data_IF_058251346886
#
_entry.id   IF_058251346886
#
_cell.length_a   1.000
_cell.length_b   1.000
_cell.length_c   1.000
_cell.angle_alpha   90.00
_cell.angle_beta   90.00
_cell.angle_gamma   90.00
#
_symmetry.space_group_name_H-M   'P 1'
#
loop_
_entity.id
_entity.type
_entity.pdbx_description
1 polymer ?
#
# COMPACT_ATOMS: atom_id res chain seq x y z
N UNK A 1 -1.44 8.57 -3.05
CA UNK A 1 -2.22 8.46 -4.48
C UNK A 1 -3.17 7.53 -3.97
N UNK A 2 -2.75 5.98 -3.52
CA UNK A 2 -3.75 5.05 -3.68
C UNK A 2 -5.14 5.82 -3.13
N UNK A 3 -5.16 6.84 -1.59
CA UNK A 3 -6.21 7.20 -1.06
C UNK A 3 -6.73 8.19 -1.71
N UNK A 4 -6.09 8.75 -2.62
CA UNK A 4 -7.08 9.65 -3.80
C UNK A 4 -7.74 9.47 -4.42
N UNK A 5 -6.76 8.31 -5.29
CA UNK A 5 -7.73 7.79 -6.34
C UNK A 5 -8.44 6.77 -5.98
N UNK A 6 -8.48 6.09 -4.98
CA UNK A 6 -9.84 5.15 -4.46
C UNK A 6 -10.99 5.99 -4.02
N UNK A 7 -10.86 7.21 -3.42
CA UNK A 7 -12.12 8.19 -3.16
C UNK A 7 -12.78 9.10 -4.70
N UNK A 8 -11.29 9.05 -5.64
CA UNK A 8 -11.81 9.60 -6.91
C UNK A 8 -12.60 8.80 -7.71
N UNK A 9 -11.65 7.22 -7.77
CA UNK A 9 -12.92 5.85 -8.48
C UNK A 9 -14.17 5.74 -8.02
N UNK A 10 -14.50 5.89 -6.31
CA UNK A 10 -16.19 5.78 -6.08
C UNK A 10 -17.00 6.95 -6.19
N UNK A 11 -16.23 8.39 -6.14
CA UNK A 11 -17.26 9.50 -6.44
C UNK A 11 -17.07 9.65 -7.81
N UNK A 12 -16.71 9.69 -8.82
CA UNK A 12 -16.89 8.66 -10.15
C UNK A 12 -18.00 7.98 -10.64
N UNK A 13 -17.68 7.06 -10.04
CA UNK A 13 -18.74 5.70 -10.08
C UNK A 13 -19.98 6.53 -10.02
N UNK A 14 -20.07 7.17 -8.60
CA UNK A 14 -21.52 7.62 -8.23
C UNK A 14 -22.09 8.32 -8.94
N UNK A 15 -21.29 9.80 -9.38
CA UNK A 15 -21.51 10.66 -10.04
C UNK A 15 -21.92 10.79 -12.12
N UNK A 16 -21.21 9.75 -12.32
CA UNK A 16 -21.15 9.21 -13.89
C UNK A 16 -22.81 8.59 -14.11
N UNK A 17 -23.06 7.52 -12.82
CA UNK A 17 -24.12 6.53 -12.66
C UNK A 17 -25.27 6.77 -11.90
N UNK A 18 -25.78 8.11 -12.27
CA UNK A 18 -26.55 8.77 -11.06
C UNK A 18 -27.75 7.36 -10.49
N UNK A 19 -27.93 7.20 -8.53
CA UNK A 19 -28.20 5.88 -8.60
C UNK A 19 -29.81 6.62 -8.78
N UNK A 20 -30.34 7.43 -8.49
CA UNK A 20 -31.93 7.87 -8.98
C UNK A 20 -32.70 7.58 -9.89
N UNK A 21 -31.93 7.34 -11.28
CA UNK A 21 -32.41 6.75 -12.45
C UNK A 21 -32.20 5.33 -12.81
N UNK A 22 -31.04 4.28 -12.05
CA UNK A 22 -30.69 3.63 -11.94
C UNK A 22 -31.86 2.07 -11.70
N UNK A 23 -31.41 1.00 -12.30
CA UNK A 23 -32.68 -0.01 -11.91
C UNK A 23 -31.72 -0.64 -10.51
N UNK A 24 -32.52 -1.41 -10.22
CA UNK A 24 -31.71 -1.69 -8.41
C UNK A 24 -30.73 -3.14 -8.91
N UNK A 25 -30.75 -3.71 -10.10
CA UNK A 25 -29.33 -4.57 -10.73
C UNK A 25 -28.59 -3.67 -10.72
N UNK A 26 -28.45 -2.12 -11.20
CA UNK A 26 -27.51 -1.22 -11.84
C UNK A 26 -26.64 -0.89 -10.39
N UNK A 27 -27.63 -0.26 -9.63
CA UNK A 27 -27.27 0.05 -7.95
C UNK A 27 -26.66 -0.52 -7.22
N UNK A 28 -26.81 -2.18 -7.50
CA UNK A 28 -25.62 -3.07 -6.74
C UNK A 28 -25.04 -3.28 -7.08
N UNK A 29 -24.65 -3.28 -8.44
CA UNK A 29 -23.28 -3.46 -9.62
C UNK A 29 -22.33 -2.28 -8.90
N UNK A 30 -22.60 -1.04 -9.10
CA UNK A 30 -22.19 0.22 -8.48
C UNK A 30 -21.69 -0.23 -6.95
N UNK A 31 -22.63 -0.23 -5.99
CA UNK A 31 -22.16 -0.69 -4.57
C UNK A 31 -20.76 -1.73 -4.62
N UNK A 32 -21.44 -3.07 -5.61
CA UNK A 32 -20.06 -3.96 -5.50
C UNK A 32 -18.68 -3.72 -6.09
N UNK A 33 -18.90 -2.74 -7.05
CA UNK A 33 -17.66 -1.84 -7.76
C UNK A 33 -17.10 -1.65 -6.35
N UNK A 34 -17.45 -0.37 -5.79
CA UNK A 34 -17.81 0.23 -4.56
C UNK A 34 -16.62 -0.28 -3.54
N UNK A 35 -17.48 -1.63 -3.38
CA UNK A 35 -16.95 -2.38 -2.09
C UNK A 35 -15.62 -3.09 -2.72
N UNK A 36 -15.65 -3.57 -3.74
CA UNK A 36 -14.05 -4.10 -4.75
C UNK A 36 -13.27 -3.61 -4.59
N UNK A 37 -13.25 -2.25 -4.51
CA UNK A 37 -12.22 -0.92 -4.43
C UNK A 37 -11.41 -0.84 -2.57
N UNK A 38 -12.49 -1.08 -1.63
CA UNK A 38 -11.96 -1.68 -0.21
C UNK A 38 -11.41 -2.71 -0.42
N UNK A 39 -12.20 -3.53 -0.71
CA UNK A 39 -11.38 -5.20 -0.93
C UNK A 39 -9.77 -5.17 -1.37
N UNK A 40 -9.71 -4.28 -2.82
CA UNK A 40 -8.50 -4.38 -2.90
C UNK A 40 -7.47 -3.22 -2.49
N UNK A 41 -8.07 -2.27 -1.46
CA UNK A 41 -7.11 -1.72 -0.55
C UNK A 41 -6.41 -2.89 0.56
N UNK A 42 -7.36 -3.79 0.85
CA UNK A 42 -6.93 -4.64 2.13
C UNK A 42 -6.22 -5.64 0.99
N UNK A 43 -6.27 -5.86 -0.06
CA UNK A 43 -5.97 -6.84 -0.82
C UNK A 43 -4.49 -6.30 -0.82
N UNK A 44 -4.58 -5.20 -1.42
CA UNK A 44 -2.98 -4.77 -1.80
C UNK A 44 -2.26 -4.89 -0.57
N UNK A 45 -2.22 -4.37 0.67
CA UNK A 45 -2.00 -4.51 1.78
C UNK A 45 -1.33 -5.88 2.40
N UNK A 46 -2.54 -7.13 2.28
CA UNK A 46 -2.18 -8.11 2.41
C UNK A 46 -0.64 -8.98 1.94
N UNK A 47 -0.98 -8.37 0.47
CA UNK A 47 0.19 -8.46 -0.35
C UNK A 47 1.32 -8.34 -0.45
N UNK A 48 1.54 -7.24 0.09
CA UNK A 48 2.57 -6.44 0.09
C UNK A 48 3.25 -6.81 1.18
N UNK A 49 2.62 -7.58 2.34
CA UNK A 49 2.89 -8.10 3.68
C UNK A 49 2.97 -9.47 3.31
N UNK A 50 3.08 -10.06 2.09
CA UNK A 50 3.05 -11.67 2.07
C UNK A 50 2.19 -12.79 2.70
N UNK A 51 0.79 -11.68 3.69
CA UNK A 51 -0.16 -12.76 4.12
C UNK A 51 -1.24 -13.13 3.47
N UNK A 52 -1.77 -13.94 3.97
CA UNK A 52 -3.34 -14.24 3.10
C UNK A 52 -4.52 -13.12 3.20
N UNK A 53 -5.28 -13.09 1.92
CA UNK A 53 -6.03 -12.14 2.18
C UNK A 53 -7.62 -12.58 2.36
N UNK A 54 -7.74 -13.88 2.25
CA UNK A 54 -9.08 -14.10 2.13
C UNK A 54 -10.53 -13.57 3.27
N UNK A 55 -9.88 -13.70 4.47
CA UNK A 55 -10.84 -13.07 5.54
C UNK A 55 -11.11 -11.76 5.63
N UNK A 56 -10.48 -10.49 4.81
CA UNK A 56 -10.55 -9.45 4.62
C UNK A 56 -11.85 -9.36 3.28
N UNK A 57 -11.24 -9.98 2.47
CA UNK A 57 -12.19 -10.57 1.26
C UNK A 57 -13.82 -10.47 1.59
N UNK A 58 -13.88 -11.87 2.19
CA UNK A 58 -15.16 -12.11 2.92
C UNK A 58 -16.00 -10.73 3.42
N UNK A 59 -15.40 -10.04 3.90
CA UNK A 59 -16.63 -9.33 4.52
C UNK A 59 -17.09 -7.68 3.39
N UNK A 60 -16.26 -7.65 2.07
CA UNK A 60 -16.75 -7.15 0.72
C UNK A 60 -16.69 -7.48 -0.55
N UNK A 61 -17.12 -9.01 -0.94
CA UNK A 61 -17.12 -9.94 -1.59
C UNK A 61 -17.87 -10.96 -1.82
N UNK A 62 -18.20 -11.49 -2.82
CA UNK A 62 -19.35 -12.75 -2.59
C UNK A 62 -18.44 -14.11 -2.85
N UNK A 63 -18.86 -15.06 -2.45
CA UNK A 63 -18.10 -16.40 -1.88
C UNK A 63 -17.89 -16.73 -3.68
N UNK A 64 -18.61 -16.48 -4.47
CA UNK A 64 -18.20 -16.71 -5.76
C UNK A 64 -17.63 -16.14 -6.49
N UNK A 65 -16.43 -14.73 -5.76
CA UNK A 65 -16.10 -13.61 -6.45
C UNK A 65 -14.73 -14.16 -5.57
N UNK A 66 -14.80 -14.16 -4.52
CA UNK A 66 -13.57 -14.88 -3.52
C UNK A 66 -13.18 -16.43 -4.24
N UNK A 67 -13.96 -17.01 -4.45
CA UNK A 67 -12.95 -18.29 -5.30
C UNK A 67 -12.18 -18.31 -6.22
N UNK A 68 -12.58 -17.07 -7.16
CA UNK A 68 -11.72 -16.78 -8.49
C UNK A 68 -10.31 -16.45 -7.68
N UNK A 69 -10.50 -15.58 -6.74
CA UNK A 69 -8.75 -15.53 -6.49
C UNK A 69 -7.99 -16.37 -5.71
N UNK A 70 -8.83 -17.21 -5.72
CA UNK A 70 -7.96 -18.71 -4.41
C UNK A 70 -6.67 -19.32 -5.79
N UNK A 71 -6.81 -19.04 -6.41
CA UNK A 71 -5.73 -18.93 -7.46
C UNK A 71 -4.84 -18.21 -7.92
N UNK A 72 -5.26 -17.13 -7.62
CA UNK A 72 -4.28 -16.05 -8.30
C UNK A 72 -3.28 -16.08 -7.38
N UNK A 73 -1.42 -15.19 -8.12
CA UNK A 73 -0.83 -14.94 -7.72
C UNK A 73 -0.60 -13.65 -6.97
N UNK A 74 -1.21 -12.86 -7.48
CA UNK A 74 -1.50 -10.97 -7.77
C UNK A 74 -3.37 -10.73 -7.76
N UNK A 75 -3.53 -11.11 -6.40
CA UNK A 75 -5.09 -10.85 -6.11
C UNK A 75 -5.18 -9.26 -6.19
N UNK A 76 -4.47 -8.58 -5.81
CA UNK A 76 -4.92 -6.93 -6.14
C UNK A 76 -5.03 -6.57 -7.73
N UNK A 77 -4.29 -7.21 -8.19
CA UNK A 77 -4.43 -6.74 -9.99
C UNK A 77 -5.26 -7.68 -11.08
N UNK A 78 -6.29 -8.87 -10.15
CA UNK A 78 -7.04 -9.63 -10.49
C UNK A 78 -8.47 -8.91 -10.17
N UNK A 79 -8.24 -8.01 -9.08
CA UNK A 79 -9.44 -7.42 -8.32
C UNK A 79 -9.62 -5.67 -9.40
N UNK A 80 -8.24 -5.31 -10.07
CA UNK A 80 -8.42 -4.51 -10.87
C UNK A 80 -8.95 -4.96 -12.25
N UNK A 81 -8.70 -6.00 -12.77
CA UNK A 81 -9.29 -6.68 -13.71
C UNK A 81 -10.39 -6.72 -13.75
N UNK A 82 -11.08 -7.19 -12.64
CA UNK A 82 -12.49 -7.14 -12.67
C UNK A 82 -13.40 -6.01 -12.08
N UNK A 83 -12.57 -4.78 -11.89
CA UNK A 83 -13.16 -3.59 -12.15
C UNK A 83 -13.28 -3.37 -13.35
N UNK A 84 -12.09 -3.42 -14.31
CA UNK A 84 -11.85 -3.10 -15.83
C UNK A 84 -13.36 -3.28 -16.44
N UNK A 85 -13.38 -4.84 -16.10
CA UNK A 85 -13.93 -5.87 -17.53
C UNK A 85 -15.46 -5.18 -16.72
N UNK A 86 -16.24 -4.96 -15.35
CA UNK A 86 -17.75 -4.02 -14.97
C UNK A 86 -17.50 -2.78 -15.71
N UNK A 87 -16.48 -2.27 -15.68
CA UNK A 87 -16.81 -0.55 -16.07
C UNK A 87 -16.73 -0.78 -17.71
N UNK A 88 -16.37 -1.91 -18.55
CA UNK A 88 -16.56 -2.25 -20.26
C UNK A 88 -17.71 -2.24 -19.77
N UNK A 89 -18.70 -2.98 -19.25
CA UNK A 89 -19.89 -3.53 -19.15
C UNK A 89 -20.53 -2.25 -19.29
N UNK A 90 -20.58 -1.30 -17.92
CA UNK A 90 -21.18 -0.02 -17.86
C UNK A 90 -21.77 0.88 -19.39
N UNK A 91 -20.57 0.96 -19.80
CA UNK A 91 -20.01 1.50 -21.41
C UNK A 91 -20.81 1.11 -22.08
N UNK A 92 -20.90 -0.47 -22.39
CA UNK A 92 -21.88 -1.25 -23.64
C UNK A 92 -23.46 -1.41 -23.43
N UNK A 93 -23.15 -1.39 -21.88
CA UNK A 93 -24.91 -1.03 -21.54
C UNK A 93 -25.46 0.29 -21.50
N UNK A 94 -24.64 1.27 -22.14
CA UNK A 94 -25.28 2.71 -22.27
C UNK A 94 -25.42 3.19 -21.19
N UNK A 95 -24.84 3.13 -19.71
CA UNK A 95 -25.05 3.10 -18.14
C UNK A 95 -24.31 4.46 -18.14
N UNK A 96 -23.10 5.08 -18.85
CA UNK A 96 -22.41 5.61 -19.08
C UNK A 96 -22.38 6.44 -20.24
N UNK A 97 -20.98 6.90 -20.52
CA UNK A 97 -20.53 7.80 -22.01
C UNK A 97 -19.35 7.64 -22.04
N UNK A 98 -18.98 7.62 -23.43
CA UNK A 98 -17.56 7.26 -24.13
C UNK A 98 -16.51 8.25 -23.29
N UNK A 99 -16.63 9.47 -22.87
CA UNK A 99 -15.79 10.66 -21.88
C UNK A 99 -15.78 9.84 -20.07
N UNK A 100 -16.59 9.30 -20.02
CA UNK A 100 -16.67 9.24 -18.71
C UNK A 100 -16.18 7.75 -18.43
N UNK A 101 -16.53 6.69 -19.45
CA UNK A 101 -15.83 5.42 -19.57
C UNK A 101 -13.77 5.85 -19.44
N UNK A 102 -13.42 6.64 -20.37
CA UNK A 102 -12.28 7.27 -20.11
C UNK A 102 -11.99 7.77 -19.57
N UNK A 103 -12.43 8.80 -18.13
CA UNK A 103 -12.31 8.85 -17.19
C UNK A 103 -11.65 8.00 -16.11
N UNK A 104 -13.10 6.69 -15.73
CA UNK A 104 -12.40 5.82 -14.86
C UNK A 104 -11.99 4.76 -15.22
N UNK A 105 -11.53 4.86 -16.49
CA UNK A 105 -10.05 4.05 -16.63
C UNK A 105 -9.00 4.63 -16.63
N UNK A 106 -8.22 6.34 -16.59
CA UNK A 106 -7.65 6.58 -16.12
C UNK A 106 -7.52 6.34 -14.64
N UNK A 107 -8.23 6.12 -13.85
CA UNK A 107 -8.31 6.12 -12.65
C UNK A 107 -7.59 5.23 -12.69
N UNK A 108 -8.51 4.10 -13.09
CA UNK A 108 -7.88 2.19 -12.86
C UNK A 108 -6.55 2.19 -13.20
N UNK A 109 -5.97 3.24 -14.29
CA UNK A 109 -4.73 3.42 -14.58
C UNK A 109 -3.51 4.04 -13.34
N UNK A 110 -4.15 4.81 -12.84
CA UNK A 110 -3.73 5.51 -11.72
C UNK A 110 -3.07 4.60 -10.64
N UNK A 111 -4.67 3.42 -10.15
CA UNK A 111 -4.18 2.81 -8.76
C UNK A 111 -3.54 1.73 -9.53
N UNK A 112 -3.29 1.02 -10.66
CA UNK A 112 -2.49 0.04 -10.96
C UNK A 112 -1.10 0.38 -11.02
N UNK A 113 -0.73 2.10 -11.30
CA UNK A 113 0.65 2.26 -11.54
C UNK A 113 0.82 2.41 -10.02
N UNK A 114 0.10 2.98 -9.23
CA UNK A 114 0.81 2.98 -7.29
C UNK A 114 0.63 1.73 -6.70
N UNK A 115 -0.19 0.96 -6.95
CA UNK A 115 0.58 -0.57 -6.86
C UNK A 115 1.70 -1.23 -7.28
N UNK A 116 1.84 -1.14 -8.86
CA UNK A 116 3.28 -1.48 -8.96
C UNK A 116 4.23 -0.55 -8.04
N UNK A 117 4.13 0.97 -8.24
CA UNK A 117 4.92 1.66 -7.63
C UNK A 117 5.30 0.96 -5.98
N UNK A 118 3.99 0.70 -5.14
CA UNK A 118 4.67 -0.38 -4.04
C UNK A 118 4.88 -1.37 -3.99
N UNK A 119 4.79 -2.24 -5.14
CA UNK A 119 5.26 -3.43 -5.69
C UNK A 119 6.61 -3.49 -6.01
N UNK A 120 7.25 -2.55 -6.34
CA UNK A 120 8.64 -2.02 -6.81
C UNK A 120 9.42 -1.84 -5.48
N UNK A 121 8.95 -0.86 -4.14
CA UNK A 121 9.29 -0.54 -3.47
C UNK A 121 9.96 -1.31 -2.81
N UNK A 122 8.27 -2.35 -2.56
CA UNK A 122 8.94 -3.80 -1.76
C UNK A 122 9.95 -4.96 -2.16
N UNK A 123 9.75 -4.89 -3.58
CA UNK A 123 10.36 -5.89 -4.06
C UNK A 123 12.01 -5.36 -4.68
N UNK A 124 11.89 -4.22 -4.60
CA UNK A 124 13.96 -3.64 -4.55
C UNK A 124 14.28 -3.25 -3.14
N UNK A 125 15.12 -4.48 -2.56
CA UNK A 125 16.50 -4.53 -2.08
C UNK A 125 17.40 -4.42 -2.28
N UNK A 126 17.81 -3.68 -1.35
CA UNK A 126 19.32 -3.28 -2.03
C UNK A 126 20.29 -4.33 -1.84
N UNK A 127 20.65 -4.94 -3.36
CA UNK A 127 21.75 -5.66 -3.15
C UNK A 127 22.74 -6.35 -2.04
N UNK A 128 22.37 -7.47 -1.32
CA UNK A 128 23.38 -7.96 -0.09
C UNK A 128 24.50 -7.66 -0.46
N UNK A 129 25.42 -7.56 -1.54
CA UNK A 129 26.52 -6.92 -1.73
C UNK A 129 26.87 -5.55 -1.78
N UNK A 130 25.97 -4.83 -1.81
CA UNK A 130 25.93 -3.01 -1.07
C UNK A 130 26.03 -3.62 0.03
N UNK A 131 25.74 -4.07 0.90
CA UNK A 131 25.51 -3.73 2.40
C UNK A 131 26.72 -4.16 3.05
N UNK A 132 27.36 -5.74 2.07
CA UNK A 132 28.51 -6.21 2.27
C UNK A 132 29.86 -5.49 2.54
N UNK A 133 29.63 -4.43 1.69
CA UNK A 133 30.87 -3.10 0.87
C UNK A 133 30.48 -2.22 1.96
N UNK A 134 29.60 -2.06 1.93
CA UNK A 134 29.05 -0.38 3.09
C UNK A 134 29.56 -1.27 4.29
N UNK A 135 29.67 -2.13 5.32
CA UNK A 135 29.95 -2.58 6.30
C UNK A 135 31.74 -2.79 6.15
N UNK A 136 31.49 -3.38 5.37
CA UNK A 136 34.02 -3.60 5.03
C UNK A 136 34.11 -2.56 5.15
N UNK A 137 33.79 -1.03 4.18
CA UNK A 137 33.95 0.26 4.06
C UNK A 137 34.74 0.98 5.52
N UNK A 138 32.91 0.32 6.56
CA UNK A 138 32.98 0.97 7.63
C UNK A 138 33.90 0.65 8.95
N UNK A 139 34.22 -0.68 8.71
CA UNK A 139 35.24 -1.42 9.21
C UNK A 139 36.80 -1.34 8.95
N UNK A 140 37.06 -0.53 7.41
CA UNK A 140 38.35 -0.44 7.12
C UNK A 140 38.36 1.03 8.10
N UNK A 141 37.70 2.28 7.53
CA UNK A 141 37.62 3.19 8.17
C UNK A 141 38.06 3.36 10.17
N UNK A 142 36.75 2.46 10.31
CA UNK A 142 37.22 2.62 11.97
C UNK A 142 38.55 1.93 12.16
N UNK A 143 39.71 0.72 11.81
CA UNK A 143 40.47 0.39 11.57
C UNK A 143 41.76 1.30 11.59
N UNK A 144 41.77 2.39 10.53
CA UNK A 144 42.04 3.07 9.94
C UNK A 144 42.13 4.69 10.95
N UNK A 145 41.29 4.75 11.53
CA UNK A 145 40.67 6.02 12.34
C UNK A 145 41.72 6.48 13.50
N UNK A 146 42.43 5.59 14.08
CA UNK A 146 43.45 5.63 15.06
C UNK A 146 44.47 6.42 14.78
N UNK A 147 45.06 6.26 13.25
CA UNK A 147 46.21 6.57 12.88
C UNK A 147 46.21 8.04 12.16
N UNK A 148 44.69 8.30 12.22
CA UNK A 148 44.92 9.71 11.16
C UNK A 148 44.27 11.14 12.86
N UNK A 149 44.27 10.35 14.48
CA UNK A 149 43.92 11.14 15.84
C UNK A 149 45.27 10.94 16.15
N UNK A 150 46.95 10.69 15.74
CA UNK A 150 47.87 10.60 16.49
C UNK A 150 48.14 11.51 17.34
N UNK A 151 47.71 12.75 17.35
CA UNK A 151 47.91 13.56 18.04
C UNK A 151 46.82 14.12 19.32
N UNK A 152 45.94 13.02 19.10
CA UNK A 152 44.62 12.89 20.59
C UNK A 152 45.40 11.89 21.24
N UNK A 153 45.45 12.14 22.81
CA UNK A 153 45.92 11.73 24.33
C UNK A 153 44.93 10.06 23.66
N UNK A 154 45.31 8.98 24.51
CA UNK A 154 44.98 7.70 24.21
C UNK A 154 43.38 7.67 24.66
N UNK A 155 42.95 8.34 25.51
CA UNK A 155 42.13 8.14 26.33
C UNK A 155 40.66 8.83 25.44
N UNK A 156 41.00 10.18 24.78
CA UNK A 156 40.38 10.76 23.89
C UNK A 156 40.22 10.07 22.50
N UNK A 157 41.16 9.23 21.95
CA UNK A 157 41.56 8.49 20.81
C UNK A 157 40.55 7.24 20.73
N UNK A 158 40.29 6.74 21.98
CA UNK A 158 39.40 5.33 21.97
C UNK A 158 37.56 5.93 22.10
N UNK A 159 37.80 6.88 22.85
CA UNK A 159 36.39 7.68 23.00
C UNK A 159 35.96 8.35 21.76
N UNK A 160 36.58 9.00 20.78
CA UNK A 160 36.32 9.33 19.60
C UNK A 160 36.70 8.59 18.58
N UNK A 161 37.18 7.19 18.67
CA UNK A 161 36.86 6.29 18.00
C UNK A 161 35.78 5.28 18.31
N UNK A 162 34.99 5.00 19.02
CA UNK A 162 34.11 4.60 19.76
C UNK A 162 32.65 5.20 19.18
N UNK A 163 32.38 6.82 19.54
CA UNK A 163 31.76 7.28 19.37
C UNK A 163 31.46 7.37 17.61
N UNK A 164 32.57 7.54 16.73
CA UNK A 164 32.37 7.73 15.43
C UNK A 164 31.86 5.85 14.60
N UNK A 165 32.56 5.30 15.05
CA UNK A 165 32.44 3.74 14.94
C UNK A 165 31.15 3.95 14.78
N UNK A 166 30.83 3.78 16.69
CA UNK A 166 28.83 3.61 16.47
C UNK A 166 27.95 4.39 15.65
N UNK A 167 28.35 6.05 15.69
CA UNK A 167 27.46 6.58 14.93
C UNK A 167 27.45 5.68 13.11
N UNK A 168 28.20 5.46 12.71
CA UNK A 168 28.33 4.83 11.17
C UNK A 168 27.72 3.73 11.65
N UNK A 169 27.47 2.82 12.47
CA UNK A 169 27.17 1.61 12.18
C UNK A 169 25.50 1.84 12.49
N UNK A 170 25.36 2.77 13.67
CA UNK A 170 23.90 3.38 13.95
C UNK A 170 23.00 3.82 12.71
N UNK A 171 23.77 4.37 11.77
CA UNK A 171 23.45 5.56 10.29
C UNK A 171 23.21 4.05 9.13
N UNK A 172 24.05 2.91 9.28
CA UNK A 172 23.73 1.83 8.49
C UNK A 172 22.34 1.17 8.60
N UNK A 173 22.35 0.76 10.02
CA UNK A 173 21.55 0.11 10.71
C UNK A 173 20.09 0.40 10.69
N UNK A 174 20.23 1.98 10.65
CA UNK A 174 18.79 2.65 10.38
C UNK A 174 18.62 2.68 8.65
N UNK A 175 19.39 2.55 8.07
CA UNK A 175 18.96 2.67 6.77
C UNK A 175 18.82 1.45 6.37
N UNK A 176 19.49 0.30 6.57
CA UNK A 176 18.79 -1.15 6.38
C UNK A 176 17.03 -1.38 6.81
N UNK A 177 17.14 -0.62 8.00
CA UNK A 177 15.72 -0.72 8.71
C UNK A 177 14.41 -0.11 7.74
N UNK A 178 14.89 1.52 7.18
CA UNK A 178 13.78 2.06 6.65
C UNK A 178 13.82 1.33 5.10
N UNK A 179 14.23 0.52 4.39
CA UNK A 179 14.08 -0.02 3.56
C UNK A 179 13.08 -0.74 3.22
N UNK A 180 12.52 -1.36 3.84
CA UNK A 180 11.00 -1.94 3.48
C UNK A 180 10.04 -0.98 4.61
N UNK A 181 8.98 -0.33 4.24
CA UNK A 181 8.16 0.89 4.41
C UNK A 181 6.55 -0.35 4.46
N UNK A 182 6.91 -1.18 4.52
CA UNK A 182 5.50 -2.01 4.63
C UNK A 182 5.37 -2.78 5.14
N UNK A 183 6.07 -3.66 6.00
CA UNK A 183 6.28 -4.41 7.65
C UNK A 183 5.55 -3.77 8.94
N UNK A 184 5.37 -4.18 9.85
CA UNK A 184 4.48 -4.07 11.03
C UNK A 184 5.33 -3.20 11.70
N UNK A 185 6.28 -2.02 11.60
CA UNK A 185 6.93 -1.57 12.67
C UNK A 185 6.37 0.03 12.86
N UNK A 186 6.84 0.56 14.01
CA UNK A 186 6.60 1.88 13.93
C UNK A 186 6.69 2.98 13.55
N UNK A 187 7.78 2.75 12.25
CA UNK A 187 8.00 3.99 12.06
C UNK A 187 7.53 3.76 10.11
N UNK A 188 6.99 2.38 9.57
CA UNK A 188 6.24 1.82 8.60
C UNK A 188 5.44 2.77 8.32
N UNK A 189 4.41 2.81 7.04
CA UNK A 189 3.66 3.01 6.50
C UNK A 189 2.11 2.28 7.05
N UNK A 190 1.32 2.94 8.08
CA UNK A 190 0.23 1.98 8.68
C UNK A 190 -0.75 1.61 7.25
N UNK A 191 -0.35 0.75 6.62
CA UNK A 191 -1.51 0.73 5.18
C UNK A 191 -2.81 -0.01 5.84
N UNK A 192 -3.16 -1.21 7.21
CA UNK A 192 -4.68 -1.46 7.40
C UNK A 192 -5.29 0.25 7.81
N UNK A 193 -4.64 1.22 8.73
CA UNK A 193 -5.23 2.10 8.87
C UNK A 193 -5.50 2.82 7.74
N UNK A 194 -4.84 3.37 6.86
CA UNK A 194 -4.77 3.76 5.39
C UNK A 194 -6.32 2.93 4.26
N UNK A 195 -6.42 1.65 4.75
CA UNK A 195 -7.72 0.63 3.75
C UNK A 195 -8.78 0.68 5.19
N UNK A 196 -8.91 1.19 6.10
CA UNK A 196 -9.99 1.80 6.68
C UNK A 196 -10.52 3.00 6.96
N UNK A 197 -9.64 4.15 6.44
CA UNK A 197 -9.90 5.18 6.53
C UNK A 197 -10.49 5.33 5.00
N UNK A 198 -10.30 4.37 3.98
CA UNK A 198 -10.85 4.59 2.77
C UNK A 198 -12.23 3.69 3.02
N UNK A 199 -12.06 2.68 3.19
CA UNK A 199 -13.33 2.21 3.54
C UNK A 199 -14.41 2.62 4.50
N UNK A 200 -13.93 3.71 5.67
CA UNK A 200 -15.01 4.48 5.82
C UNK A 200 -15.34 5.21 5.07
N UNK A 201 -14.54 6.11 4.01
CA UNK A 201 -14.88 7.38 3.06
C UNK A 201 -16.05 7.02 2.26
N UNK A 202 -15.75 5.45 1.28
CA UNK A 202 -16.57 4.78 0.17
C UNK A 202 -17.75 4.50 1.07
N UNK A 203 -17.71 4.17 2.40
CA UNK A 203 -19.33 3.24 3.01
C UNK A 203 -19.91 4.74 3.64
N UNK A 204 -19.05 6.21 3.63
CA UNK A 204 -20.05 7.46 4.17
C UNK A 204 -20.44 7.94 2.47
N UNK A 205 -19.81 7.77 1.00
CA UNK A 205 -20.13 7.90 -0.20
C UNK A 205 -21.56 7.36 -0.57
N UNK A 206 -21.88 5.92 0.00
CA UNK A 206 -22.73 5.08 -0.30
C UNK A 206 -24.13 5.67 0.82
N UNK A 207 -23.79 6.30 1.57
CA UNK A 207 -25.05 6.68 2.19
C UNK A 207 -25.24 5.47 3.49
N UNK A 208 -24.10 4.63 3.49
CA UNK A 208 -24.16 3.65 4.70
C UNK A 208 -24.34 3.99 6.48
N UNK A 209 -24.91 3.34 6.83
CA UNK A 209 -25.11 3.33 8.41
C UNK A 209 -24.08 2.67 9.33
N UNK A 210 -23.95 1.61 9.30
CA UNK A 210 -22.91 0.89 9.42
C UNK A 210 -21.33 1.53 8.94
N UNK A 211 -20.87 2.25 9.82
CA UNK A 211 -19.58 2.74 9.52
C UNK A 211 -18.48 2.40 10.45
N UNK A 212 -17.33 1.68 10.06
CA UNK A 212 -16.26 0.97 11.00
C UNK A 212 -15.70 2.49 11.97
N UNK A 213 -15.51 2.07 12.90
CA UNK A 213 -14.62 3.27 13.71
C UNK A 213 -12.85 2.57 13.06
N UNK A 214 -12.76 4.02 13.24
CA UNK A 214 -10.78 4.06 12.78
C UNK A 214 -9.83 3.42 13.26
N UNK A 215 -9.22 3.04 13.16
CA UNK A 215 -7.71 1.96 13.54
C UNK A 215 -7.47 2.85 14.52
N UNK A 216 -7.46 2.09 16.04
CA UNK A 216 -6.44 2.97 16.65
C UNK A 216 -5.15 2.61 17.35
N UNK A 217 -4.21 3.03 17.44
CA UNK A 217 -2.47 2.59 17.91
C UNK A 217 -2.76 1.58 18.69
N UNK A 218 -1.95 0.36 18.70
CA UNK A 218 -2.02 -0.61 19.32
C UNK A 218 -0.47 -0.97 20.05
N UNK A 219 0.23 -0.73 21.47
CA UNK A 219 1.16 -0.41 21.36
C UNK A 219 2.18 0.47 21.44
N UNK A 220 1.24 1.76 21.03
CA UNK A 220 2.20 2.52 20.29
C UNK A 220 2.84 2.78 18.63
N UNK A 221 2.35 1.53 17.90
CA UNK A 221 1.81 1.69 16.34
C UNK A 221 0.41 1.28 16.38
N UNK A 222 0.36 2.63 14.78
CA UNK A 222 -0.89 2.18 13.88
C UNK A 222 -0.82 1.71 12.94
N UNK A 223 -1.29 0.47 12.57
CA UNK A 223 -1.03 -0.28 11.78
C UNK A 223 -2.68 -0.49 10.64
#
# INVERSE_FOLDING_TARGET
AIVNDSRTWTRQLLEFTPVEDADEGQQEKIKNMAYRQIAWCYALTRSLRKQTVEEDLKSFLDANEIELYRSSQNVPNDLLLKQAGELRQLYRDGSIELFQFVELEKTLTRLTNSMGGCERIKNTTFPKSYSLLVHLLIYVFVMFLPFGLVEVPAIGLIITSFILAFAFLLIERVSIYLQDPFSVRPSDTPMLALSRTIEINIKQMLGEQEIPVPRQPVGGVLD
#
